data_IF_106515753232
#
_entry.id   IF_106515753232
#
_cell.length_a   1.000
_cell.length_b   1.000
_cell.length_c   1.000
_cell.angle_alpha   90.00
_cell.angle_beta   90.00
_cell.angle_gamma   90.00
#
_symmetry.space_group_name_H-M   'P 1'
#
loop_
_entity.id
_entity.type
_entity.pdbx_description
1 polymer ?
#
# COMPACT_ATOMS: atom_id res chain seq x y z
N UNK A 1 -16.39 23.23 -3.61
CA UNK A 1 -14.95 22.64 -2.34
C UNK A 1 -14.80 23.97 -1.26
N UNK A 2 -15.59 23.76 0.21
CA UNK A 2 -15.02 24.70 0.54
C UNK A 2 -13.90 25.79 1.09
N UNK A 3 -13.83 27.05 1.31
CA UNK A 3 -11.98 27.62 1.47
C UNK A 3 -11.53 26.62 2.82
N UNK A 4 -12.34 26.27 3.87
CA UNK A 4 -11.88 25.64 4.94
C UNK A 4 -11.73 24.22 4.62
N UNK A 5 -12.57 23.21 3.91
CA UNK A 5 -12.16 22.16 3.14
C UNK A 5 -10.60 21.95 2.73
N UNK A 6 -10.81 23.05 1.58
CA UNK A 6 -9.38 23.15 1.06
C UNK A 6 -7.86 23.43 1.83
N UNK A 7 -8.08 24.14 2.49
CA UNK A 7 -7.47 24.51 3.91
C UNK A 7 -6.74 23.11 4.26
N UNK A 8 -7.65 22.38 5.11
CA UNK A 8 -7.68 21.24 5.35
C UNK A 8 -6.40 19.99 4.89
N UNK A 9 -6.85 20.17 3.14
CA UNK A 9 -6.40 19.15 2.75
C UNK A 9 -4.87 19.62 1.96
N UNK A 10 -4.85 21.03 1.98
CA UNK A 10 -3.41 21.76 1.65
C UNK A 10 -2.62 21.37 3.27
N UNK A 11 -3.00 21.59 4.35
CA UNK A 11 -2.32 20.95 5.40
C UNK A 11 -1.87 19.54 5.69
N UNK A 12 -2.75 18.17 4.88
CA UNK A 12 -2.30 17.68 4.89
C UNK A 12 -1.51 16.86 3.97
N UNK A 13 -1.12 17.67 2.85
CA UNK A 13 -0.35 17.73 1.97
C UNK A 13 1.10 17.56 2.50
N UNK A 14 1.58 18.85 3.23
CA UNK A 14 2.79 19.17 3.63
C UNK A 14 3.34 17.92 4.38
N UNK A 15 3.03 16.38 4.48
CA UNK A 15 3.45 15.35 5.30
C UNK A 15 3.13 14.42 4.38
N UNK A 16 2.58 14.81 3.27
CA UNK A 16 2.04 13.80 2.68
C UNK A 16 3.43 12.54 1.61
N UNK A 17 4.44 12.90 1.62
CA UNK A 17 5.63 12.05 1.44
C UNK A 17 6.41 11.36 2.46
N UNK A 18 6.35 11.88 3.60
CA UNK A 18 6.41 11.02 4.71
C UNK A 18 5.25 10.29 4.86
N UNK A 19 4.42 10.00 5.39
CA UNK A 19 2.99 9.16 5.47
C UNK A 19 3.33 8.13 4.23
N UNK A 20 3.48 8.33 3.04
CA UNK A 20 3.25 7.32 1.43
C UNK A 20 4.55 6.99 2.06
N UNK A 21 5.77 7.25 2.11
CA UNK A 21 7.01 5.97 2.13
C UNK A 21 6.67 4.98 2.91
N UNK A 22 6.03 5.69 4.37
CA UNK A 22 5.90 4.54 5.86
C UNK A 22 5.04 3.54 5.65
N UNK A 23 3.91 3.97 5.13
CA UNK A 23 3.15 3.19 4.53
C UNK A 23 2.75 2.60 3.47
N UNK A 24 3.64 2.55 2.39
CA UNK A 24 4.27 1.32 1.48
C UNK A 24 5.50 0.31 2.26
N UNK A 25 6.22 1.37 3.60
CA UNK A 25 6.72 0.10 3.95
C UNK A 25 5.95 -1.37 4.90
N UNK A 26 4.91 -0.54 5.57
CA UNK A 26 4.14 -0.98 6.68
C UNK A 26 3.44 -2.40 5.43
N UNK A 27 2.66 -1.94 4.36
CA UNK A 27 2.24 -2.13 3.87
C UNK A 27 2.78 -3.86 3.45
N UNK A 28 3.86 -3.54 2.34
CA UNK A 28 5.00 -4.82 2.50
C UNK A 28 5.07 -5.67 3.45
N UNK A 29 5.78 -5.27 4.20
CA UNK A 29 5.69 -5.93 6.05
C UNK A 29 4.53 -6.88 6.21
N UNK A 30 3.64 -6.26 6.24
CA UNK A 30 2.16 -6.72 6.80
C UNK A 30 1.48 -7.86 5.93
N UNK A 31 1.65 -7.54 4.94
CA UNK A 31 1.85 -8.56 3.50
C UNK A 31 2.54 -9.30 3.21
N UNK A 32 3.41 -9.60 3.30
CA UNK A 32 4.84 -10.75 3.73
C UNK A 32 4.68 -11.39 5.63
N UNK A 33 3.99 -10.65 5.84
CA UNK A 33 3.15 -11.23 7.33
C UNK A 33 2.09 -12.15 7.29
N UNK A 34 1.25 -11.48 6.51
CA UNK A 34 0.02 -12.32 6.39
C UNK A 34 0.23 -13.93 5.12
N UNK A 35 1.21 -13.62 4.34
CA UNK A 35 1.50 -14.77 3.65
C UNK A 35 2.25 -15.97 4.77
N UNK A 36 2.74 -15.63 5.81
CA UNK A 36 3.76 -16.85 6.49
C UNK A 36 2.67 -17.15 7.80
N UNK A 37 1.43 -16.54 7.81
CA UNK A 37 0.21 -17.14 8.97
C UNK A 37 -0.12 -18.43 8.49
N UNK A 38 -0.22 -19.36 9.93
CA UNK A 38 -0.48 -20.87 10.03
C UNK A 38 -1.97 -20.76 9.41
N UNK A 39 -3.21 -19.91 9.15
CA UNK A 39 -3.97 -19.83 8.82
C UNK A 39 -4.04 -19.85 6.98
N UNK A 40 -4.74 -20.57 6.33
CA UNK A 40 -4.84 -20.60 5.06
C UNK A 40 -5.65 -19.02 4.40
N UNK A 41 -4.13 -18.39 4.06
CA UNK A 41 -4.56 -17.11 3.89
C UNK A 41 -4.52 -16.56 2.53
N UNK A 42 -5.64 -16.25 1.34
CA UNK A 42 -5.15 -15.68 0.12
C UNK A 42 -5.05 -14.31 0.37
N UNK A 43 -3.42 -13.71 0.10
CA UNK A 43 -2.86 -12.48 0.46
C UNK A 43 -2.96 -11.97 -0.94
N UNK A 44 -3.31 -10.55 -1.62
CA UNK A 44 -3.22 -9.45 -2.71
C UNK A 44 -2.04 -8.93 -2.56
N UNK A 45 -1.44 -7.79 -3.18
CA UNK A 45 -0.18 -7.10 -2.86
C UNK A 45 0.34 -7.14 -4.23
N UNK A 46 0.62 -5.73 -4.62
CA UNK A 46 1.05 -5.48 -5.59
C UNK A 46 2.66 -5.69 -5.85
N UNK A 47 3.14 -5.26 -4.67
CA UNK A 47 4.24 -5.17 -4.27
C UNK A 47 5.45 -6.65 -4.20
N UNK A 48 4.49 -7.70 -4.63
CA UNK A 48 5.29 -8.96 -4.44
C UNK A 48 5.83 -9.05 -5.70
N UNK A 49 6.92 -9.85 -6.38
CA UNK A 49 7.45 -10.68 -7.09
C UNK A 49 6.66 -11.30 -7.56
N UNK A 50 5.50 -12.21 -7.26
CA UNK A 50 5.07 -13.17 -8.25
C UNK A 50 3.61 -12.51 -8.21
N UNK A 51 3.40 -11.23 -8.46
CA UNK A 51 2.08 -10.41 -7.96
C UNK A 51 2.12 -10.93 -10.44
N UNK A 52 0.92 -11.12 -10.92
CA UNK A 52 0.88 -11.06 -12.14
C UNK A 52 0.97 -9.51 -13.38
N UNK A 53 0.89 -8.39 -12.29
CA UNK A 53 1.46 -7.46 -13.28
C UNK A 53 2.57 -6.93 -12.47
N UNK A 54 3.46 -7.71 -11.41
CA UNK A 54 4.95 -7.17 -10.91
C UNK A 54 6.05 -5.76 -11.78
N UNK A 55 6.50 -6.55 -13.11
CA UNK A 55 7.00 -6.12 -14.34
C UNK A 55 6.88 -3.96 -14.41
N UNK A 56 5.04 -4.34 -14.14
CA UNK A 56 4.00 -2.96 -14.85
C UNK A 56 4.17 -2.36 -13.88
N UNK A 57 4.05 -2.57 -12.30
CA UNK A 57 4.41 -2.06 -11.02
C UNK A 57 5.66 -1.68 -10.95
N UNK A 58 6.65 -1.65 -11.37
CA UNK A 58 7.79 -2.01 -11.12
C UNK A 58 7.81 -0.57 -11.98
N UNK A 59 7.51 -0.32 -13.06
CA UNK A 59 7.53 0.61 -14.37
C UNK A 59 7.12 1.99 -13.91
N UNK A 60 5.82 1.71 -13.39
CA UNK A 60 4.94 3.03 -13.53
C UNK A 60 4.84 3.16 -11.45
N UNK A 61 4.96 2.65 -10.83
CA UNK A 61 4.74 3.20 -9.32
C UNK A 61 6.33 3.18 -8.68
N UNK A 62 6.55 3.80 -7.57
CA UNK A 62 7.51 3.30 -6.56
C UNK A 62 7.53 2.43 -5.49
N UNK A 63 6.11 1.72 -5.30
CA UNK A 63 6.51 1.29 -4.57
C UNK A 63 4.72 -0.13 -5.05
N UNK A 64 4.38 -0.96 -4.10
CA UNK A 64 3.59 -2.25 -4.60
C UNK A 64 2.29 -1.42 -3.86
N UNK A 65 1.91 -0.09 -3.14
CA UNK A 65 0.92 0.58 -2.93
C UNK A 65 0.39 0.02 -1.03
N UNK A 66 -0.53 0.66 -0.42
CA UNK A 66 -1.16 0.87 0.74
C UNK A 66 -1.68 -0.17 1.40
N UNK A 67 -2.26 -0.13 0.31
CA UNK A 67 -4.09 -1.52 0.52
C UNK A 67 -3.22 -3.22 0.29
N UNK A 68 -3.48 -3.99 1.59
CA UNK A 68 -3.09 -5.26 1.41
C UNK A 68 -4.61 -6.15 1.38
N UNK A 69 -5.18 -6.29 0.58
CA UNK A 69 -6.14 -7.32 0.18
C UNK A 69 -6.33 -9.09 0.83
N UNK A 70 -6.53 -9.38 1.72
CA UNK A 70 -6.96 -10.89 1.82
C UNK A 70 -7.86 -11.43 2.34
N UNK A 71 -8.09 -12.54 2.14
CA UNK A 71 -9.33 -13.06 2.16
C UNK A 71 -9.07 -14.61 3.18
N UNK A 72 -9.83 -15.28 3.86
CA UNK A 72 -9.47 -15.96 5.11
C UNK A 72 -10.32 -17.37 4.08
N UNK A 73 -9.54 -18.88 4.05
CA UNK A 73 -10.10 -19.51 3.46
C UNK A 73 -10.80 -20.71 4.64
#
# INVERSE_FOLDING_TARGET
MSPFHVWVLLSGVETMALRMQVQFENADKIAAWLRGQPQELNVYHAGFEDHPQAELVRKQQPAGGIVVPFEVV
#
